data_IF_125041128288
#
_entry.id   IF_125041128288
#
_cell.length_a   1.000
_cell.length_b   1.000
_cell.length_c   1.000
_cell.angle_alpha   90.00
_cell.angle_beta   90.00
_cell.angle_gamma   90.00
#
_symmetry.space_group_name_H-M   'P 1'
#
loop_
_entity.id
_entity.type
_entity.pdbx_description
1 polymer ?
#
# COMPACT_ATOMS: atom_id res chain seq x y z
N UNK A 1 1.98 8.24 75.64
CA UNK A 1 2.39 8.51 74.47
C UNK A 1 1.17 8.37 74.01
N UNK A 2 0.47 8.43 74.42
CA UNK A 2 -1.23 7.39 73.64
C UNK A 2 -2.41 8.03 73.26
N UNK A 3 -1.96 9.50 73.55
CA UNK A 3 -3.55 10.44 72.98
C UNK A 3 -3.19 10.29 71.11
N UNK A 4 -2.25 10.64 70.84
CA UNK A 4 -1.70 11.03 69.02
C UNK A 4 -2.16 9.69 68.06
N UNK A 5 -2.19 8.52 68.74
CA UNK A 5 -2.65 7.24 67.70
C UNK A 5 -4.01 7.23 67.24
N UNK A 6 -5.03 7.74 68.24
CA UNK A 6 -6.31 7.62 67.91
C UNK A 6 -6.67 8.51 67.27
N UNK A 7 -6.43 9.86 67.30
CA UNK A 7 -6.78 10.43 66.30
C UNK A 7 -6.78 10.25 64.94
N UNK A 8 -5.60 9.50 64.39
CA UNK A 8 -4.84 9.24 62.76
C UNK A 8 -5.98 8.20 62.79
N UNK A 9 -6.45 7.19 63.59
CA UNK A 9 -7.55 5.98 62.55
C UNK A 9 -9.09 6.73 62.48
N UNK A 10 -9.19 7.72 63.42
CA UNK A 10 -10.82 7.81 63.31
C UNK A 10 -10.92 8.84 62.45
N UNK A 11 -9.70 9.89 61.62
CA UNK A 11 -9.89 10.51 60.46
C UNK A 11 -9.72 10.05 59.56
N UNK A 12 -8.63 8.74 59.03
CA UNK A 12 -8.31 8.06 57.95
C UNK A 12 -9.04 7.23 57.55
N UNK A 13 -10.21 6.98 57.82
CA UNK A 13 -10.96 6.18 56.87
C UNK A 13 -11.89 6.96 56.40
N UNK A 14 -12.50 8.31 56.90
CA UNK A 14 -13.48 9.26 56.20
C UNK A 14 -12.71 9.90 54.53
N UNK A 15 -11.17 10.24 55.06
CA UNK A 15 -10.60 10.71 54.08
C UNK A 15 -10.39 9.62 53.08
N UNK A 16 -10.25 8.69 52.72
CA UNK A 16 -10.21 7.53 52.09
C UNK A 16 -11.48 7.33 50.96
N UNK A 17 -12.41 7.24 52.08
CA UNK A 17 -13.79 7.46 51.16
C UNK A 17 -13.75 8.12 50.26
N UNK A 18 -13.89 9.68 51.35
CA UNK A 18 -13.58 11.24 50.23
C UNK A 18 -12.90 11.17 48.80
N UNK A 19 -11.66 10.66 49.02
CA UNK A 19 -10.82 10.24 48.15
C UNK A 19 -11.81 9.25 46.97
N UNK A 20 -11.87 8.19 47.48
CA UNK A 20 -12.75 7.33 46.58
C UNK A 20 -13.67 8.07 45.72
N UNK A 21 -14.46 8.78 46.37
CA UNK A 21 -15.86 9.35 45.81
C UNK A 21 -15.26 10.09 44.76
N UNK A 22 -14.07 10.81 44.84
CA UNK A 22 -13.87 12.36 44.02
C UNK A 22 -13.16 11.49 42.92
N UNK A 23 -12.30 10.41 43.11
CA UNK A 23 -12.00 9.55 41.88
C UNK A 23 -13.27 9.14 41.07
N UNK A 24 -14.17 8.51 41.48
CA UNK A 24 -15.47 7.93 40.75
C UNK A 24 -16.33 8.56 40.10
N UNK A 25 -16.45 10.07 40.72
CA UNK A 25 -17.12 11.41 40.42
C UNK A 25 -16.17 11.88 39.12
N UNK A 26 -15.15 11.91 39.51
CA UNK A 26 -14.39 12.79 38.20
C UNK A 26 -14.12 11.54 37.11
N UNK A 27 -14.27 9.88 37.07
CA UNK A 27 -14.57 8.75 36.21
C UNK A 27 -15.76 9.44 35.73
N UNK A 28 -16.77 9.86 36.26
CA UNK A 28 -18.26 9.65 35.61
C UNK A 28 -18.34 10.49 34.92
N UNK A 29 -17.82 11.98 35.74
CA UNK A 29 -17.61 12.61 34.58
C UNK A 29 -17.28 13.05 33.29
N UNK A 30 -15.72 12.22 33.32
CA UNK A 30 -15.40 12.34 32.18
C UNK A 30 -15.83 10.88 30.82
N UNK A 31 -16.66 10.36 31.79
CA UNK A 31 -16.98 9.36 30.91
C UNK A 31 -18.15 10.14 30.06
N UNK A 32 -19.19 10.76 30.91
CA UNK A 32 -20.12 11.78 30.29
C UNK A 32 -19.93 12.74 29.10
N UNK A 33 -18.49 13.58 29.88
CA UNK A 33 -18.10 14.12 28.23
C UNK A 33 -17.58 13.75 27.22
N UNK A 34 -16.84 12.62 27.38
CA UNK A 34 -17.03 11.69 26.20
C UNK A 34 -17.66 11.31 25.48
N UNK A 35 -19.11 10.83 26.24
CA UNK A 35 -20.34 10.44 25.50
C UNK A 35 -20.99 11.80 24.94
N UNK A 36 -21.11 12.93 25.73
CA UNK A 36 -21.68 14.02 25.34
C UNK A 36 -21.07 15.31 24.10
N UNK A 37 -19.27 15.04 24.16
CA UNK A 37 -18.88 15.61 22.79
C UNK A 37 -18.41 14.43 21.81
N UNK A 38 -18.52 13.52 22.09
CA UNK A 38 -18.40 12.55 21.00
C UNK A 38 -19.73 12.08 19.88
N UNK A 39 -21.14 12.98 20.13
CA UNK A 39 -21.74 12.85 19.81
C UNK A 39 -21.78 13.68 18.17
N UNK A 40 -21.51 14.88 18.68
CA UNK A 40 -20.97 16.15 17.86
C UNK A 40 -20.92 15.58 15.96
N UNK A 41 -19.72 15.19 16.37
CA UNK A 41 -18.99 14.40 15.44
C UNK A 41 -19.78 13.76 14.29
N UNK A 42 -20.86 13.17 14.36
CA UNK A 42 -21.48 11.88 13.73
C UNK A 42 -22.93 12.49 13.60
N UNK A 43 -23.33 13.44 13.87
CA UNK A 43 -24.90 14.43 13.20
C UNK A 43 -24.60 15.47 12.45
N UNK A 44 -23.35 15.54 12.01
CA UNK A 44 -22.84 16.90 10.87
C UNK A 44 -22.65 15.96 9.38
N UNK A 45 -22.86 14.53 9.31
CA UNK A 45 -22.63 13.49 8.30
C UNK A 45 -24.13 13.05 8.09
N UNK A 46 -25.18 13.58 7.97
CA UNK A 46 -26.88 13.68 6.71
C UNK A 46 -26.59 15.24 6.63
N UNK A 47 -25.56 15.76 5.85
CA UNK A 47 -26.23 16.58 4.43
C UNK A 47 -26.37 16.02 3.18
N UNK A 48 -27.87 15.54 3.04
CA UNK A 48 -27.85 14.74 1.45
C UNK A 48 -27.45 16.09 0.58
N UNK A 49 -26.75 15.72 -0.06
CA UNK A 49 -26.40 16.51 -1.45
C UNK A 49 -27.55 16.16 -2.45
N UNK A 50 -28.29 16.94 -2.45
CA UNK A 50 -29.12 17.25 -3.67
C UNK A 50 -29.10 17.59 -4.63
N UNK A 51 -28.43 16.65 -5.80
CA UNK A 51 -27.90 17.61 -6.69
C UNK A 51 -29.55 18.09 -7.66
N UNK A 52 -29.20 19.30 -7.59
CA UNK A 52 -30.74 20.25 -8.83
C UNK A 52 -29.65 20.46 -9.43
N UNK A 53 -29.81 19.39 -10.57
CA UNK A 53 -29.24 19.90 -11.77
C UNK A 53 -30.77 20.29 -12.84
N UNK A 54 -30.08 21.70 -12.76
CA UNK A 54 -30.97 23.03 -13.71
C UNK A 54 -30.28 22.40 -15.53
N UNK A 55 -31.26 21.98 -16.41
CA UNK A 55 -30.89 21.91 -17.78
C UNK A 55 -30.45 23.77 -18.09
N UNK A 56 -29.57 23.82 -18.37
CA UNK A 56 -29.69 25.23 -19.24
C UNK A 56 -29.60 25.09 -20.86
N UNK A 57 -30.19 25.82 -21.61
CA UNK A 57 -30.26 25.69 -22.81
C UNK A 57 -29.32 25.22 -23.81
N UNK A 58 -29.38 24.76 -24.69
CA UNK A 58 -27.66 24.29 -25.06
C UNK A 58 -27.68 25.40 -26.48
N UNK A 59 -27.40 26.55 -26.59
CA UNK A 59 -26.74 27.26 -27.98
C UNK A 59 -25.73 27.03 -28.25
N UNK A 60 -25.90 26.29 -29.94
CA UNK A 60 -25.04 25.53 -30.57
C UNK A 60 -24.41 27.12 -31.13
N UNK A 61 -23.40 27.16 -30.59
CA UNK A 61 -22.54 28.03 -31.30
C UNK A 61 -21.45 26.97 -32.22
N UNK A 62 -21.64 27.27 -33.86
CA UNK A 62 -20.87 26.42 -34.86
C UNK A 62 -19.52 26.38 -34.45
N UNK A 63 -18.60 25.66 -33.70
CA UNK A 63 -17.29 25.98 -34.56
C UNK A 63 -16.67 25.33 -35.98
N UNK A 64 -16.12 26.56 -36.70
CA UNK A 64 -15.47 25.78 -37.99
C UNK A 64 -14.27 25.01 -37.67
N UNK A 65 -14.29 23.96 -38.45
CA UNK A 65 -12.55 23.09 -38.55
C UNK A 65 -11.65 23.53 -38.24
N UNK A 66 -10.82 23.40 -37.27
CA UNK A 66 -9.26 23.79 -37.69
C UNK A 66 -8.36 22.58 -37.88
N UNK A 67 -7.76 23.10 -38.64
CA UNK A 67 -6.92 21.71 -39.15
C UNK A 67 -5.84 21.29 -37.97
N UNK A 68 -5.87 19.91 -38.00
CA UNK A 68 -4.55 19.35 -37.39
C UNK A 68 -3.29 19.96 -38.00
N UNK A 69 -2.66 20.57 -37.46
CA UNK A 69 -1.27 21.10 -37.93
C UNK A 69 -0.47 20.84 -36.53
N UNK A 70 0.54 19.70 -36.05
CA UNK A 70 1.31 19.57 -34.83
C UNK A 70 2.07 20.89 -34.79
N UNK A 71 2.19 22.22 -33.92
CA UNK A 71 2.73 23.22 -33.69
C UNK A 71 4.63 22.84 -33.96
N UNK A 72 5.95 23.12 -34.63
CA UNK A 72 6.70 22.87 -34.65
C UNK A 72 7.37 22.03 -33.69
N UNK A 73 7.14 22.87 -32.47
CA UNK A 73 7.96 22.30 -30.92
C UNK A 73 8.07 21.06 -30.46
N UNK A 74 6.17 20.25 -31.43
CA UNK A 74 5.80 18.83 -30.96
C UNK A 74 6.61 18.14 -31.47
N UNK A 75 7.03 18.56 -33.20
CA UNK A 75 7.62 17.67 -34.02
C UNK A 75 9.13 17.40 -33.65
N UNK A 76 9.82 18.49 -33.12
CA UNK A 76 11.36 18.51 -32.57
C UNK A 76 11.68 17.43 -31.70
N UNK A 77 10.73 17.73 -30.55
CA UNK A 77 10.34 17.18 -29.13
C UNK A 77 10.24 15.26 -29.75
N UNK A 78 9.26 14.87 -30.34
CA UNK A 78 9.15 13.78 -30.99
C UNK A 78 10.33 13.27 -31.53
N UNK A 79 11.37 14.21 -32.53
CA UNK A 79 12.67 13.71 -33.05
C UNK A 79 13.38 13.68 -32.01
N UNK A 80 13.76 14.51 -31.17
CA UNK A 80 14.59 14.62 -29.97
C UNK A 80 14.51 12.81 -29.10
N UNK A 81 13.34 12.72 -28.80
CA UNK A 81 13.20 11.18 -28.38
C UNK A 81 13.31 10.15 -28.79
N UNK A 82 13.34 10.21 -30.20
CA UNK A 82 13.91 9.09 -31.33
C UNK A 82 15.03 9.31 -31.50
N UNK A 83 15.93 9.85 -30.88
CA UNK A 83 17.76 10.11 -32.33
C UNK A 83 18.44 9.05 -31.29
N UNK A 84 17.82 8.44 -30.45
CA UNK A 84 18.47 7.02 -29.62
C UNK A 84 18.24 5.59 -30.39
N UNK A 85 17.07 6.29 -30.79
CA UNK A 85 16.44 4.11 -31.37
C UNK A 85 16.43 4.14 -33.25
N UNK A 86 17.17 4.78 -33.38
CA UNK A 86 17.48 4.57 -35.23
C UNK A 86 18.34 3.42 -35.25
N UNK A 87 17.91 2.63 -35.12
CA UNK A 87 18.71 0.98 -35.57
C UNK A 87 18.96 1.20 -36.70
N UNK A 88 20.17 1.46 -37.37
CA UNK A 88 20.88 1.39 -38.97
C UNK A 88 21.14 -0.30 -39.05
N UNK A 89 20.11 -0.74 -40.18
CA UNK A 89 20.50 -1.88 -40.45
C UNK A 89 21.48 -1.50 -41.68
N UNK A 90 22.42 -2.64 -41.46
CA UNK A 90 24.07 -2.46 -42.02
C UNK A 90 24.22 -4.14 -42.92
N UNK A 91 23.60 -3.89 -44.30
CA UNK A 91 23.41 -5.42 -44.84
C UNK A 91 24.71 -5.48 -45.72
N UNK A 92 25.51 -6.02 -44.94
CA UNK A 92 26.70 -6.62 -46.05
C UNK A 92 26.78 -8.38 -46.21
N UNK A 93 27.17 -8.52 -47.22
CA UNK A 93 26.60 -9.92 -48.08
C UNK A 93 28.44 -10.81 -47.65
N UNK A 94 28.25 -12.01 -47.00
CA UNK A 94 28.89 -13.09 -46.92
C UNK A 94 30.37 -13.68 -47.68
N UNK A 95 31.34 -13.94 -47.37
CA UNK A 95 32.05 -14.96 -48.16
C UNK A 95 32.65 -16.09 -47.36
N UNK A 96 32.33 -17.10 -47.75
CA UNK A 96 32.22 -18.47 -47.15
C UNK A 96 34.23 -18.56 -47.03
N UNK A 97 34.73 -19.60 -45.76
CA UNK A 97 35.92 -19.96 -46.00
C UNK A 97 35.96 -21.29 -45.05
N UNK A 98 35.93 -22.10 -45.40
CA UNK A 98 35.69 -23.74 -44.63
C UNK A 98 37.35 -23.80 -43.91
N UNK A 99 37.15 -23.63 -42.79
CA UNK A 99 38.52 -24.29 -42.14
C UNK A 99 37.86 -25.43 -40.90
N UNK A 100 38.47 -26.75 -41.13
CA UNK A 100 38.02 -27.89 -40.77
C UNK A 100 38.79 -27.76 -39.25
N UNK A 101 38.56 -27.91 -38.53
CA UNK A 101 39.75 -28.20 -36.95
C UNK A 101 39.06 -29.39 -36.68
N UNK A 102 39.67 -30.62 -36.49
CA UNK A 102 39.54 -31.82 -35.99
C UNK A 102 39.39 -31.36 -34.56
N UNK A 103 38.53 -31.95 -33.82
CA UNK A 103 38.06 -32.38 -32.48
C UNK A 103 38.21 -33.44 -31.84
N UNK A 104 38.99 -34.23 -30.65
CA UNK A 104 39.04 -35.16 -30.61
C UNK A 104 37.87 -36.00 -29.54
N UNK A 105 37.84 -36.81 -30.25
CA UNK A 105 36.23 -37.95 -29.22
C UNK A 105 36.59 -38.22 -28.45
N UNK A 106 36.44 -37.98 -27.07
CA UNK A 106 36.22 -38.37 -25.84
C UNK A 106 34.86 -39.03 -25.61
N UNK A 107 35.37 -40.29 -25.18
CA UNK A 107 33.66 -40.85 -24.98
C UNK A 107 32.72 -40.64 -23.56
N UNK A 108 31.83 -40.58 -23.16
CA UNK A 108 31.17 -40.50 -22.39
C UNK A 108 31.12 -41.98 -21.17
N UNK A 109 31.98 -41.40 -20.42
CA UNK A 109 32.02 -42.59 -19.30
C UNK A 109 31.05 -42.43 -17.95
N UNK A 110 30.21 -43.69 -18.73
CA UNK A 110 28.93 -43.73 -17.60
C UNK A 110 28.87 -43.85 -16.50
N UNK A 111 28.72 -42.58 -15.26
CA UNK A 111 28.51 -42.69 -14.18
C UNK A 111 26.95 -43.13 -13.42
N UNK A 112 27.55 -43.99 -12.39
CA UNK A 112 26.18 -44.50 -11.86
C UNK A 112 24.95 -43.24 -11.50
N UNK A 113 23.59 -43.25 -11.81
CA UNK A 113 23.07 -42.37 -11.57
C UNK A 113 22.57 -42.54 -10.08
N UNK A 114 23.05 -41.79 -8.84
CA UNK A 114 22.69 -41.78 -7.51
C UNK A 114 21.13 -41.73 -7.76
N UNK A 115 20.28 -42.31 -6.93
CA UNK A 115 19.15 -41.90 -6.55
C UNK A 115 18.59 -40.25 -6.60
N UNK A 116 17.86 -39.78 -6.96
CA UNK A 116 17.71 -38.34 -7.14
C UNK A 116 17.21 -37.96 -5.88
N UNK A 117 18.18 -36.72 -4.75
CA UNK A 117 17.45 -36.04 -4.04
C UNK A 117 16.77 -35.38 -4.59
N UNK A 118 15.76 -34.86 -4.50
CA UNK A 118 14.42 -34.72 -5.34
C UNK A 118 14.84 -33.29 -4.45
N UNK A 119 14.95 -32.41 -5.68
CA UNK A 119 16.20 -30.98 -4.96
C UNK A 119 14.59 -29.86 -5.11
N UNK A 120 14.02 -29.66 -3.61
CA UNK A 120 13.24 -28.58 -3.53
C UNK A 120 13.45 -27.27 -4.16
N UNK A 121 12.50 -27.03 -5.20
CA UNK A 121 13.12 -25.97 -6.01
C UNK A 121 12.39 -24.29 -5.65
N UNK A 122 12.82 -23.53 -4.84
CA UNK A 122 11.92 -22.42 -4.40
C UNK A 122 11.20 -21.41 -5.65
N UNK A 123 10.55 -21.48 -5.31
CA UNK A 123 9.88 -20.48 -6.54
C UNK A 123 9.67 -18.97 -5.56
N UNK A 124 9.42 -17.67 -5.96
CA UNK A 124 9.42 -16.87 -5.29
C UNK A 124 8.66 -15.86 -6.72
N UNK A 125 7.62 -15.05 -6.04
CA UNK A 125 6.41 -14.21 -6.77
C UNK A 125 6.35 -13.13 -6.67
N UNK A 126 5.98 -12.28 -7.05
CA UNK A 126 6.15 -10.33 -7.28
C UNK A 126 4.90 -10.09 -7.64
N UNK A 127 3.69 -10.09 -7.17
CA UNK A 127 2.54 -9.15 -7.59
C UNK A 127 2.31 -7.61 -6.78
N UNK A 128 2.94 -6.87 -8.14
CA UNK A 128 2.00 -5.64 -8.02
C UNK A 128 1.03 -5.27 -7.36
N UNK A 129 0.62 -4.37 -6.50
CA UNK A 129 -0.18 -2.97 -6.55
C UNK A 129 -0.79 -1.92 -6.79
N UNK A 130 0.51 -1.63 -6.93
CA UNK A 130 0.54 -0.49 -8.06
C UNK A 130 1.52 0.47 -6.95
N UNK A 131 1.06 2.15 -7.40
CA UNK A 131 1.53 3.08 -6.82
C UNK A 131 0.57 4.20 -6.84
N UNK A 132 0.56 5.54 -5.98
CA UNK A 132 -0.59 6.13 -5.97
C UNK A 132 -0.66 7.25 -4.45
N UNK A 133 -1.42 7.97 -4.10
CA UNK A 133 -1.42 8.94 -3.45
C UNK A 133 -2.63 9.04 -2.35
N UNK A 134 -2.49 9.99 -1.29
CA UNK A 134 -3.92 10.07 -0.47
C UNK A 134 -3.57 11.14 0.17
N UNK A 135 -4.56 12.04 0.75
CA UNK A 135 -4.61 13.23 1.76
C UNK A 135 -5.34 12.96 2.99
N UNK A 136 -6.10 11.80 2.93
CA UNK A 136 -7.60 11.33 3.60
C UNK A 136 -6.74 11.45 5.08
N UNK A 137 -7.92 11.65 6.08
CA UNK A 137 -7.57 12.23 7.38
C UNK A 137 -8.07 10.60 7.75
N UNK A 138 -9.07 9.95 7.46
CA UNK A 138 -9.55 8.51 7.45
C UNK A 138 -8.75 7.25 6.17
N UNK A 139 -9.18 5.90 6.40
CA UNK A 139 -8.59 5.23 5.74
C UNK A 139 -9.68 5.23 4.59
N UNK A 140 -8.43 5.26 3.04
CA UNK A 140 -9.29 5.46 2.15
C UNK A 140 -8.92 4.67 1.29
N UNK A 141 -8.93 3.95 0.39
CA UNK A 141 -8.40 3.51 -1.05
C UNK A 141 -7.65 4.06 -1.57
N UNK A 142 -6.33 3.64 -2.05
CA UNK A 142 -5.91 4.47 -2.87
C UNK A 142 -6.04 3.87 -4.49
N UNK A 143 -6.38 5.45 -5.13
CA UNK A 143 -6.78 4.95 -6.69
C UNK A 143 -5.96 3.86 -7.38
N UNK A 144 -6.63 3.01 -7.81
CA UNK A 144 -6.16 2.49 -8.71
C UNK A 144 -4.69 0.99 -7.89
N UNK A 145 -4.09 1.36 -6.90
CA UNK A 145 -3.66 0.58 -5.96
C UNK A 145 -4.08 -0.63 -5.70
N UNK A 146 -4.73 -1.87 -6.92
CA UNK A 146 -5.47 -3.29 -5.85
C UNK A 146 -4.92 -4.08 -7.45
N UNK A 147 -4.87 -5.70 -6.83
CA UNK A 147 -5.07 -6.66 -7.52
C UNK A 147 -5.37 -7.75 -7.25
N UNK A 148 -5.73 -8.69 -8.16
CA UNK A 148 -6.43 -9.75 -7.96
C UNK A 148 -5.26 -10.84 -7.43
N UNK A 149 -5.51 -11.91 -6.44
CA UNK A 149 -4.65 -12.33 -6.24
C UNK A 149 -5.36 -13.91 -6.06
N UNK A 150 -4.72 -15.19 -6.70
CA UNK A 150 -5.50 -16.20 -6.52
C UNK A 150 -4.59 -17.62 -5.51
N UNK A 151 -4.61 -17.34 -4.68
CA UNK A 151 -4.22 -18.52 -3.37
C UNK A 151 -3.56 -19.64 -4.65
N UNK A 152 -4.78 -20.36 -4.73
CA UNK A 152 -4.85 -21.86 -5.60
C UNK A 152 -4.08 -21.50 -6.68
N UNK A 153 -3.38 -20.75 -6.82
CA UNK A 153 -2.49 -20.94 -8.47
C UNK A 153 -0.86 -20.91 -7.54
N UNK A 154 -0.58 -21.12 -6.56
CA UNK A 154 0.95 -21.08 -5.38
C UNK A 154 0.54 -22.09 -5.10
N UNK A 155 1.24 -23.26 -5.56
CA UNK A 155 0.86 -24.55 -4.43
C UNK A 155 2.29 -24.72 -3.14
N UNK A 156 1.90 -24.74 -2.31
CA UNK A 156 2.80 -24.99 -0.74
C UNK A 156 3.65 -23.75 -0.74
N UNK A 157 2.60 -22.75 -0.35
CA UNK A 157 2.76 -21.61 -0.15
C UNK A 157 3.77 -21.97 1.81
N UNK A 158 4.98 -21.00 1.60
CA UNK A 158 5.77 -21.15 2.46
C UNK A 158 5.52 -20.09 3.15
N UNK A 159 5.91 -18.49 2.55
CA UNK A 159 5.40 -17.23 3.58
C UNK A 159 4.95 -16.17 2.69
N UNK A 160 4.32 -15.38 2.91
CA UNK A 160 3.84 -14.47 1.89
C UNK A 160 3.57 -12.91 2.89
N UNK A 161 4.14 -12.14 1.74
CA UNK A 161 4.84 -10.71 2.38
C UNK A 161 3.74 -9.72 1.79
N UNK A 162 3.64 -8.89 2.66
CA UNK A 162 3.16 -7.76 2.46
C UNK A 162 4.38 -6.77 2.37
N UNK A 163 4.60 -5.83 1.20
CA UNK A 163 6.06 -4.63 1.11
C UNK A 163 5.28 -3.48 0.29
N UNK A 164 5.63 -2.31 1.16
CA UNK A 164 5.24 -1.10 0.91
C UNK A 164 5.77 0.36 1.32
N UNK A 165 6.29 1.32 0.58
CA UNK A 165 7.33 2.42 1.06
C UNK A 165 6.52 3.79 0.58
N UNK A 166 6.37 4.52 1.00
CA UNK A 166 6.14 5.89 0.85
C UNK A 166 6.93 7.17 1.30
N UNK A 167 6.80 8.46 0.71
CA UNK A 167 7.39 9.55 1.12
C UNK A 167 6.25 10.30 1.33
N UNK A 168 6.32 11.49 1.59
CA UNK A 168 5.91 12.72 2.12
C UNK A 168 6.53 13.84 1.78
N UNK A 169 6.30 14.52 -0.17
CA UNK A 169 6.87 15.46 -0.58
C UNK A 169 7.65 16.63 -0.08
N UNK A 170 6.06 17.11 0.56
CA UNK A 170 6.08 18.58 0.75
C UNK A 170 6.08 19.22 2.41
N UNK A 171 6.19 18.07 3.40
CA UNK A 171 5.57 18.23 4.21
C UNK A 171 6.34 16.81 5.49
N UNK A 172 6.09 16.97 6.66
CA UNK A 172 6.54 16.07 8.21
C UNK A 172 5.28 15.72 8.55
N UNK A 173 4.59 14.43 8.58
CA UNK A 173 3.13 13.57 8.61
C UNK A 173 3.93 12.33 9.24
N UNK A 174 2.78 11.80 10.05
CA UNK A 174 2.47 10.57 10.08
C UNK A 174 2.09 9.79 8.92
N UNK A 175 2.12 8.98 8.16
CA UNK A 175 1.56 7.69 7.11
C UNK A 175 1.67 6.70 7.55
N UNK A 176 -0.21 5.66 7.91
CA UNK A 176 -0.47 4.86 7.67
C UNK A 176 -0.71 3.90 6.25
N UNK A 177 -0.82 2.98 6.07
CA UNK A 177 -0.91 2.38 5.36
C UNK A 177 -1.43 0.53 5.45
N UNK A 178 -2.29 0.14 4.92
CA UNK A 178 -2.77 -1.08 4.83
C UNK A 178 -3.23 -2.17 4.20
N UNK A 179 -3.11 -3.39 3.95
CA UNK A 179 -3.51 -4.08 3.21
C UNK A 179 -5.32 -4.51 3.23
N UNK A 180 -6.04 -4.41 2.67
CA UNK A 180 -7.69 -4.84 2.54
C UNK A 180 -7.82 -5.81 1.83
N UNK A 181 -8.57 -6.78 1.76
CA UNK A 181 -9.07 -8.00 0.84
C UNK A 181 -10.49 -6.99 0.69
N UNK A 182 -11.00 -6.87 -0.71
CA UNK A 182 -11.74 -6.25 -0.71
C UNK A 182 -13.04 -7.46 -1.51
N UNK A 183 -12.91 -8.57 -1.62
CA UNK A 183 -13.40 -9.64 -2.29
C UNK A 183 -14.55 -9.95 -0.60
N UNK A 184 -14.05 -10.16 0.48
CA UNK A 184 -14.44 -10.51 2.01
C UNK A 184 -14.57 -9.20 2.75
N UNK A 185 -14.55 -8.34 2.20
CA UNK A 185 -14.78 -7.10 3.17
C UNK A 185 -13.70 -7.05 4.99
N UNK A 186 -11.90 -6.73 4.60
CA UNK A 186 -11.92 -7.29 5.59
C UNK A 186 -10.24 -6.83 5.92
N UNK A 187 -10.04 -6.06 6.84
CA UNK A 187 -8.39 -5.55 6.67
C UNK A 187 -7.40 -6.79 6.93
N UNK A 188 -6.35 -6.73 6.00
CA UNK A 188 -5.19 -7.96 6.11
C UNK A 188 -4.63 -7.90 7.63
N UNK A 189 -4.67 -9.12 8.41
CA UNK A 189 -3.98 -9.13 9.40
C UNK A 189 -2.50 -8.68 9.35
N UNK A 190 -1.87 -7.92 10.23
CA UNK A 190 -0.27 -7.46 10.18
C UNK A 190 -0.22 -7.36 8.87
N UNK A 191 -0.92 -6.32 8.34
CA UNK A 191 -0.38 -5.67 6.84
C UNK A 191 -0.39 -3.81 7.32
N UNK A 192 -0.54 -3.68 8.64
CA UNK A 192 -0.75 -1.83 9.20
C UNK A 192 0.39 -1.47 9.00
N UNK A 193 1.07 -0.25 8.27
CA UNK A 193 2.33 0.15 8.42
C UNK A 193 2.15 1.50 9.24
N UNK A 194 2.87 1.68 9.81
CA UNK A 194 3.02 3.26 10.39
C UNK A 194 4.70 4.01 9.82
N UNK A 195 4.41 4.95 8.81
CA UNK A 195 5.54 5.77 8.59
C UNK A 195 5.90 6.93 9.19
N UNK A 196 6.72 7.05 10.04
CA UNK A 196 7.32 7.98 11.00
C UNK A 196 7.74 9.00 9.88
N UNK A 197 7.27 10.48 9.74
CA UNK A 197 7.44 11.31 9.32
C UNK A 197 9.21 11.36 8.62
N UNK A 198 9.56 11.78 7.44
CA UNK A 198 10.80 12.57 6.98
C UNK A 198 10.57 12.56 5.58
N UNK A 199 11.05 13.64 4.53
CA UNK A 199 10.90 13.69 2.75
C UNK A 199 11.75 12.55 2.50
N UNK A 200 12.64 11.77 3.34
CA UNK A 200 12.96 10.06 2.71
C UNK A 200 11.82 8.79 2.55
N UNK A 201 12.28 8.25 1.90
CA UNK A 201 11.15 7.07 1.61
C UNK A 201 11.35 6.40 2.39
N UNK A 202 10.27 5.59 2.86
CA UNK A 202 10.58 4.19 3.73
C UNK A 202 10.19 3.30 3.40
N UNK A 203 10.85 1.72 3.22
CA UNK A 203 10.46 0.87 3.03
C UNK A 203 9.64 -0.07 4.49
N UNK A 204 8.54 -0.39 4.46
CA UNK A 204 8.49 -1.42 5.60
C UNK A 204 7.79 -3.20 4.87
N UNK A 205 7.97 -4.05 5.23
CA UNK A 205 7.36 -5.45 5.36
C UNK A 205 6.61 -6.00 6.85
N UNK A 206 5.53 -6.77 6.19
CA UNK A 206 5.45 -8.11 7.29
C UNK A 206 4.50 -9.15 6.54
N UNK A 207 5.00 -9.86 7.15
CA UNK A 207 4.14 -11.41 6.99
C UNK A 207 2.59 -11.50 7.23
N UNK A 208 1.75 -11.90 5.75
CA UNK A 208 0.66 -11.76 6.34
C UNK A 208 -0.50 -13.01 5.58
N UNK A 209 -1.66 -13.44 5.56
CA UNK A 209 -1.88 -14.63 5.35
C UNK A 209 -3.17 -14.11 4.35
N UNK A 210 -3.17 -14.68 3.32
CA UNK A 210 -4.17 -14.68 2.27
C UNK A 210 -5.52 -15.33 2.64
N UNK A 211 -6.74 -14.85 1.81
CA UNK A 211 -7.36 -15.76 1.44
C UNK A 211 -7.63 -16.66 0.82
N UNK A 212 -8.33 -17.56 0.69
CA UNK A 212 -8.43 -18.97 0.32
C UNK A 212 -9.35 -18.58 -1.51
N UNK A 213 -8.89 -18.97 -2.58
CA UNK A 213 -8.78 -18.52 -3.97
C UNK A 213 -8.73 -17.38 -4.31
N UNK A 214 -9.40 -17.02 -5.95
CA UNK A 214 -9.13 -15.88 -5.93
C UNK A 214 -9.71 -14.47 -5.30
N UNK A 215 -8.78 -13.46 -4.73
CA UNK A 215 -9.25 -12.30 -3.68
C UNK A 215 -8.56 -11.14 -4.44
N UNK A 216 -9.71 -9.96 -4.27
CA UNK A 216 -9.42 -8.59 -5.07
C UNK A 216 -8.49 -7.90 -3.60
N UNK A 217 -7.13 -7.61 -3.45
CA UNK A 217 -6.23 -6.82 -2.19
C UNK A 217 -6.52 -5.67 -2.92
N UNK A 218 -6.83 -4.58 -2.15
CA UNK A 218 -6.40 -3.16 -2.75
C UNK A 218 -5.43 -1.83 -1.39
N UNK A 219 -4.87 -1.74 -1.71
CA UNK A 219 -4.45 -0.91 -0.02
C UNK A 219 -5.27 0.49 -0.05
N UNK A 220 -5.08 0.82 1.13
CA UNK A 220 -5.18 1.88 1.97
C UNK A 220 -4.30 2.45 2.77
N UNK A 221 -4.64 4.25 2.61
CA UNK A 221 -3.64 4.97 3.26
C UNK A 221 -4.52 6.02 3.90
N UNK A 222 -4.30 6.71 5.32
CA UNK A 222 -4.37 7.78 5.90
C UNK A 222 -3.34 8.20 6.06
N UNK A 223 -3.38 9.39 6.57
CA UNK A 223 -2.02 10.59 6.38
C UNK A 223 -2.64 11.67 7.61
N UNK A 224 -1.39 12.13 8.80
CA UNK A 224 -2.26 12.66 10.29
C UNK A 224 -2.46 13.98 10.08
N UNK A 225 -1.87 14.70 8.69
CA UNK A 225 -2.23 16.12 8.78
C UNK A 225 -2.63 16.73 7.35
N UNK A 226 -3.46 15.30 6.80
CA UNK A 226 -3.71 15.42 5.39
C UNK A 226 -2.83 16.08 4.66
N UNK A 227 -1.47 16.46 4.82
CA UNK A 227 -1.36 16.58 3.44
C UNK A 227 -0.83 15.18 2.64
N UNK A 228 -0.52 15.77 1.54
CA UNK A 228 0.00 14.54 0.02
C UNK A 228 0.97 13.71 0.56
N UNK A 229 0.53 12.26 0.97
CA UNK A 229 1.62 11.69 1.44
C UNK A 229 1.33 10.48 -0.30
N UNK A 230 2.96 10.14 -0.73
CA UNK A 230 2.83 9.11 -1.72
C UNK A 230 3.48 7.86 -1.53
N UNK A 231 2.08 6.53 -2.17
CA UNK A 231 2.93 5.50 -1.65
C UNK A 231 3.73 5.28 -3.66
N UNK A 232 4.99 4.93 -3.22
CA UNK A 232 6.17 4.95 -4.11
C UNK A 232 5.70 2.99 -4.42
N UNK A 233 6.01 2.39 -3.95
CA UNK A 233 5.25 0.74 -4.32
C UNK A 233 4.44 0.49 -3.23
N UNK A 234 3.61 -0.63 -3.68
CA UNK A 234 3.12 -1.97 -3.11
C UNK A 234 2.73 -3.13 -3.41
N UNK A 235 3.31 -4.68 -2.77
CA UNK A 235 3.05 -5.04 -3.68
C UNK A 235 3.44 -6.65 -2.79
N UNK A 236 2.58 -7.92 -2.85
CA UNK A 236 2.76 -8.75 -2.46
C UNK A 236 3.78 -10.13 -2.79
N UNK A 237 4.38 -10.79 -1.84
CA UNK A 237 5.81 -11.38 -2.39
C UNK A 237 5.43 -13.04 -1.36
N UNK A 238 5.13 -13.84 -2.46
CA UNK A 238 5.15 -15.01 -1.95
C UNK A 238 5.97 -16.22 -2.53
N UNK A 239 6.44 -16.32 -1.36
CA UNK A 239 7.36 -17.77 -1.21
C UNK A 239 6.86 -19.02 -1.64
N UNK A 240 7.29 -20.65 -2.54
CA UNK A 240 6.77 -21.97 -2.78
C UNK A 240 7.52 -22.41 -2.64
N UNK A 241 7.47 -23.88 -1.93
CA UNK A 241 8.80 -24.89 -2.15
C UNK A 241 7.81 -26.34 -3.03
#
# INVERSE_FOLDING_TARGET
>A
MDHHESWVKNKLEPIIFILLFVNVLGLDIFTLYNLLFKKEKYLNQTGAASISITPSPITSTEAKPESEDCSPNCKSAIDQALAPFKITPSATPRSTKTQSVAFPTSAPVIQPTSAGQQQTTVKEFFIPLGTGSSTAADWTDVPGVKAEVDSSKYPNIQKVLFEASTHVPNANEIVEVRLYNESDKYVVGNSEFLYPSGTTQNFRIAEIQLGQGAKIYKVQMKTQLQYTAVLDQARIHITTN
#
